data_IF_658963909915
#
_entry.id   IF_658963909915
#
_cell.length_a   1.000
_cell.length_b   1.000
_cell.length_c   1.000
_cell.angle_alpha   90.00
_cell.angle_beta   90.00
_cell.angle_gamma   90.00
#
_symmetry.space_group_name_H-M   'P 1'
#
loop_
_entity.id
_entity.type
_entity.pdbx_description
1 polymer ?
#
# COMPACT_ATOMS: atom_id res chain seq x y z
N UNK A 1 -6.65 5.69 4.90
CA UNK A 1 -5.39 5.56 5.24
C UNK A 1 -4.67 4.15 6.13
N UNK A 2 -4.44 3.33 4.90
CA UNK A 2 -3.17 2.45 5.41
C UNK A 2 -2.09 3.63 5.18
N UNK A 3 -0.87 3.39 6.35
CA UNK A 3 0.69 4.49 6.41
C UNK A 3 1.40 2.38 6.40
N UNK A 4 2.20 2.84 5.67
CA UNK A 4 3.74 1.85 5.72
C UNK A 4 4.86 2.90 5.65
N UNK A 5 5.46 3.07 6.79
CA UNK A 5 6.61 3.55 6.54
C UNK A 5 7.73 2.14 6.83
N UNK A 6 8.87 2.30 5.80
CA UNK A 6 9.89 1.37 5.89
C UNK A 6 11.02 2.14 6.04
N UNK A 7 11.33 1.87 6.99
CA UNK A 7 12.75 2.12 7.21
C UNK A 7 13.78 1.23 7.10
N UNK A 8 14.31 2.22 5.83
CA UNK A 8 15.16 0.64 5.50
C UNK A 8 16.87 1.01 5.33
N UNK A 9 17.20 -0.22 5.58
CA UNK A 9 18.59 -0.59 5.86
C UNK A 9 18.90 -1.70 4.91
N UNK A 10 20.17 -1.95 4.15
CA UNK A 10 21.04 -0.54 3.66
C UNK A 10 20.35 -0.42 2.19
N UNK A 11 21.20 0.92 1.82
CA UNK A 11 22.01 0.54 0.40
C UNK A 11 22.94 1.76 0.17
N UNK A 12 24.53 1.43 0.14
CA UNK A 12 25.47 2.20 -0.03
C UNK A 12 25.74 3.75 -0.53
N UNK A 13 26.51 4.36 -0.21
CA UNK A 13 26.66 5.59 -0.75
C UNK A 13 27.92 6.05 -0.47
N UNK A 14 29.31 5.23 -0.19
CA UNK A 14 30.18 5.77 -0.17
C UNK A 14 30.86 5.15 -1.30
N UNK A 15 32.24 5.32 -1.85
CA UNK A 15 32.94 4.68 -2.94
C UNK A 15 33.69 3.32 -2.68
N UNK A 16 33.21 3.12 -1.52
CA UNK A 16 33.84 1.49 -1.07
C UNK A 16 33.40 0.67 -0.44
N UNK A 17 33.07 -0.77 -1.42
CA UNK A 17 32.13 -1.61 -1.25
C UNK A 17 32.11 -2.26 0.00
N UNK A 18 32.15 -1.41 0.91
CA UNK A 18 31.82 -2.61 2.28
C UNK A 18 30.12 -2.91 2.67
N UNK A 19 30.18 -4.25 3.26
CA UNK A 19 28.83 -4.86 3.16
C UNK A 19 28.26 -4.58 4.54
N UNK A 20 27.03 -3.61 4.62
CA UNK A 20 26.41 -3.07 5.87
C UNK A 20 25.34 -3.53 6.44
N UNK A 21 25.73 -3.76 7.62
CA UNK A 21 25.37 -4.60 9.06
C UNK A 21 23.93 -3.80 9.54
N UNK A 22 22.56 -3.22 8.54
CA UNK A 22 22.17 -3.06 9.47
C UNK A 22 20.75 -3.45 9.51
N UNK A 23 19.85 -3.05 10.84
CA UNK A 23 18.44 -3.58 10.59
C UNK A 23 17.33 -2.55 9.65
N UNK A 24 16.29 -3.11 8.49
CA UNK A 24 15.64 -3.17 8.10
C UNK A 24 14.30 -2.71 9.45
N UNK A 25 13.58 -1.65 9.46
CA UNK A 25 12.66 -1.35 10.46
C UNK A 25 10.52 -1.66 9.50
N UNK A 26 9.68 -1.28 10.01
CA UNK A 26 8.45 -1.49 9.33
C UNK A 26 7.59 -1.03 10.32
N UNK A 27 7.05 -0.04 9.54
CA UNK A 27 5.76 0.55 10.83
C UNK A 27 4.49 0.44 10.13
N UNK A 28 3.62 -0.40 9.91
CA UNK A 28 2.42 -0.24 9.39
C UNK A 28 1.03 0.30 10.20
N UNK A 29 0.12 0.58 9.83
CA UNK A 29 -0.55 1.56 10.25
C UNK A 29 -1.93 1.42 9.54
N UNK A 30 -3.29 1.34 10.46
CA UNK A 30 -4.61 1.17 9.73
C UNK A 30 -5.62 2.68 10.63
N UNK A 31 -5.47 3.73 9.63
CA UNK A 31 -6.08 4.78 10.52
C UNK A 31 -7.44 4.52 10.71
N UNK A 32 -8.20 3.56 10.66
CA UNK A 32 -9.86 3.77 10.70
C UNK A 32 -10.10 2.32 10.85
N UNK A 33 -11.60 2.24 11.63
CA UNK A 33 -11.76 1.03 12.09
C UNK A 33 -13.46 0.73 11.71
N UNK A 34 -13.92 -0.62 12.27
CA UNK A 34 -15.21 -0.95 11.84
C UNK A 34 -15.28 -2.04 10.79
N UNK A 35 -16.22 -3.22 10.32
CA UNK A 35 -16.54 -3.58 9.29
C UNK A 35 -17.02 -3.17 8.31
N UNK A 36 -17.76 -2.35 8.54
CA UNK A 36 -18.49 -1.41 7.22
C UNK A 36 -18.07 -0.59 6.50
N UNK A 37 -18.11 -0.03 5.27
CA UNK A 37 -17.26 1.20 5.06
C UNK A 37 -15.88 0.28 4.58
N UNK A 38 -14.63 2.02 4.11
CA UNK A 38 -13.58 1.43 4.49
C UNK A 38 -13.07 0.73 5.48
N UNK A 39 -13.71 0.42 6.74
CA UNK A 39 -13.38 0.27 7.71
C UNK A 39 -12.41 -1.38 7.53
N UNK A 40 -12.98 -2.10 7.01
CA UNK A 40 -12.56 -3.62 6.31
C UNK A 40 -11.27 -3.26 5.60
N UNK A 41 -11.14 -2.71 4.42
CA UNK A 41 -10.34 -2.61 3.55
C UNK A 41 -9.20 -1.74 3.96
N UNK A 42 -8.98 -0.78 5.03
CA UNK A 42 -7.97 -0.22 5.42
C UNK A 42 -7.21 -0.80 6.16
N UNK A 43 -8.17 -1.65 7.07
CA UNK A 43 -7.01 -3.04 8.04
C UNK A 43 -6.71 -3.92 7.22
N UNK A 44 -7.38 -4.43 6.20
CA UNK A 44 -7.05 -5.73 5.20
C UNK A 44 -5.83 -5.40 4.87
N UNK A 45 -5.92 -4.00 3.65
CA UNK A 45 -4.40 -3.62 3.65
C UNK A 45 -2.79 -3.71 4.64
N UNK A 46 -3.54 -3.24 5.90
CA UNK A 46 -2.42 -3.64 6.93
C UNK A 46 -1.42 -5.52 6.69
N UNK A 47 -3.10 -5.54 7.31
CA UNK A 47 -2.96 -7.19 7.41
C UNK A 47 -1.78 -7.80 5.88
N UNK A 48 -2.20 -7.42 4.83
CA UNK A 48 -1.33 -8.54 3.59
C UNK A 48 -0.10 -7.32 3.81
N UNK A 49 -0.24 -6.13 3.86
CA UNK A 49 1.34 -5.52 4.14
C UNK A 49 2.24 -6.46 4.91
N UNK A 50 1.87 -6.72 6.18
CA UNK A 50 2.67 -7.66 7.07
C UNK A 50 3.14 -9.20 6.83
N UNK A 51 2.05 -9.81 5.45
CA UNK A 51 2.45 -11.53 4.98
C UNK A 51 3.31 -10.84 4.78
N UNK A 52 3.59 -10.02 3.44
CA UNK A 52 4.47 -9.46 2.34
C UNK A 52 5.92 -8.92 3.40
N UNK A 53 5.63 -8.61 3.90
CA UNK A 53 6.93 -8.09 5.19
C UNK A 53 8.31 -9.50 5.53
N UNK A 54 7.09 -10.03 6.38
CA UNK A 54 7.11 -11.32 6.84
C UNK A 54 7.67 -12.49 6.12
N UNK A 55 6.94 -12.71 4.97
CA UNK A 55 7.33 -13.59 3.55
C UNK A 55 9.31 -13.40 3.42
N UNK A 56 9.35 -12.00 3.29
CA UNK A 56 10.29 -11.45 2.28
C UNK A 56 11.47 -11.26 3.65
N UNK A 57 11.38 -11.79 5.02
CA UNK A 57 12.03 -12.62 5.79
C UNK A 57 12.43 -10.99 6.93
N UNK A 58 11.41 -10.43 7.20
CA UNK A 58 11.51 -8.72 7.73
C UNK A 58 11.25 -9.24 9.14
N UNK A 59 11.79 -9.94 10.20
CA UNK A 59 11.48 -10.61 11.33
C UNK A 59 10.31 -9.57 12.40
N UNK A 60 9.50 -10.11 13.00
CA UNK A 60 8.26 -9.78 13.81
C UNK A 60 8.98 -8.45 14.95
N UNK A 61 9.65 -8.95 15.19
CA UNK A 61 10.67 -7.41 16.30
C UNK A 61 10.81 -6.60 15.63
N UNK A 62 10.99 -6.33 14.32
CA UNK A 62 11.41 -5.36 13.46
C UNK A 62 9.66 -4.61 13.00
N UNK A 63 8.46 -5.67 13.21
CA UNK A 63 7.38 -5.27 11.87
C UNK A 63 6.94 -4.33 13.82
N UNK A 64 6.31 -3.31 13.97
CA UNK A 64 5.43 -2.60 14.29
C UNK A 64 3.89 -2.63 13.79
N UNK A 65 3.01 -3.17 14.01
CA UNK A 65 1.51 -3.07 13.71
C UNK A 65 0.44 -2.50 14.08
N UNK A 66 -0.25 -1.22 13.85
CA UNK A 66 -1.52 -0.66 14.47
C UNK A 66 -2.33 -0.59 13.83
N UNK A 67 -3.37 -1.46 14.00
CA UNK A 67 -4.80 -1.34 13.82
C UNK A 67 -5.86 -1.92 14.52
N UNK A 68 -7.46 -1.50 14.68
CA UNK A 68 -8.27 -1.34 15.41
C UNK A 68 -8.38 -3.05 16.15
N UNK A 69 -8.61 -3.93 15.67
CA UNK A 69 -8.54 -5.55 15.35
C UNK A 69 -9.97 -5.81 15.59
N UNK A 70 -10.97 -4.89 14.82
CA UNK A 70 -12.49 -5.39 15.01
C UNK A 70 -12.83 -6.19 14.10
N UNK A 71 -12.02 -6.19 12.75
CA UNK A 71 -12.68 -7.31 11.52
C UNK A 71 -12.63 -8.99 11.75
N UNK A 72 -11.71 -9.76 12.29
CA UNK A 72 -11.39 -11.06 12.43
C UNK A 72 -12.60 -11.64 12.90
N UNK A 73 -12.89 -11.40 14.23
CA UNK A 73 -13.93 -11.80 15.33
C UNK A 73 -15.05 -10.87 15.10
N UNK A 74 -15.60 -10.37 13.78
CA UNK A 74 -16.58 -9.29 13.66
C UNK A 74 -17.79 -10.44 13.68
N UNK A 75 -19.28 -9.82 14.41
CA UNK A 75 -20.45 -10.35 13.64
C UNK A 75 -20.88 -10.66 12.61
N UNK A 76 -19.90 -9.69 11.51
CA UNK A 76 -20.70 -9.56 10.28
C UNK A 76 -19.70 -10.42 9.47
N UNK A 77 -18.81 -10.92 9.99
CA UNK A 77 -17.60 -11.97 8.97
C UNK A 77 -18.01 -13.22 8.93
N UNK A 78 -18.16 -13.83 7.39
CA UNK A 78 -18.66 -15.10 7.72
C UNK A 78 -17.74 -15.87 7.50
N UNK A 79 -16.50 -15.62 7.99
CA UNK A 79 -15.35 -16.34 8.16
C UNK A 79 -14.60 -15.96 9.22
N UNK A 80 -15.13 -16.51 10.54
CA UNK A 80 -14.66 -15.52 11.89
C UNK A 80 -13.06 -16.21 11.76
N UNK A 81 -12.56 -15.44 12.83
CA UNK A 81 -10.91 -15.41 13.10
C UNK A 81 -10.37 -14.86 11.24
N UNK A 82 -10.88 -14.96 10.70
CA UNK A 82 -9.98 -14.71 9.11
C UNK A 82 -10.30 -13.22 8.83
N UNK A 83 -9.25 -12.49 8.41
CA UNK A 83 -9.79 -11.32 7.08
C UNK A 83 -9.11 -11.82 5.53
N UNK A 84 -9.35 -11.39 4.78
CA UNK A 84 -9.07 -11.33 3.19
C UNK A 84 -9.10 -10.19 2.48
N UNK A 85 -7.96 -10.65 1.46
CA UNK A 85 -7.32 -9.02 0.84
C UNK A 85 -8.10 -9.09 -0.61
N UNK A 86 -8.66 -10.31 -0.94
CA UNK A 86 -9.03 -10.53 -2.22
C UNK A 86 -10.10 -11.75 -2.35
N UNK A 87 -11.08 -11.48 -3.39
CA UNK A 87 -11.88 -12.39 -3.33
C UNK A 87 -11.33 -13.45 -3.56
N UNK A 88 -11.73 -15.08 -2.08
CA UNK A 88 -11.62 -16.27 -2.01
C UNK A 88 -10.17 -16.42 -2.17
N UNK A 89 -9.06 -15.26 -1.92
CA UNK A 89 -8.09 -15.27 -1.08
C UNK A 89 -7.17 -16.13 0.05
N UNK A 90 -6.51 -16.30 1.05
CA UNK A 90 -5.91 -16.60 2.02
C UNK A 90 -6.03 -15.85 2.80
N UNK A 91 -6.18 -15.91 3.82
CA UNK A 91 -6.42 -15.35 5.08
C UNK A 91 -5.00 -14.55 5.28
N UNK A 92 -5.25 -13.17 5.70
CA UNK A 92 -3.85 -12.16 5.84
C UNK A 92 -3.65 -11.91 7.57
N UNK A 93 -4.92 -12.41 7.84
CA UNK A 93 -4.54 -11.79 9.91
C UNK A 93 -4.29 -12.90 10.21
N UNK A 94 -3.88 -13.91 10.45
CA UNK A 94 -2.72 -15.16 10.95
C UNK A 94 -1.57 -14.71 11.04
N UNK A 95 -0.98 -14.49 12.50
CA UNK A 95 0.43 -14.02 12.90
C UNK A 95 0.69 -12.50 13.03
N UNK A 96 -0.47 -11.89 12.50
CA UNK A 96 -0.32 -10.12 12.57
C UNK A 96 -0.08 -9.86 13.81
N UNK A 97 1.01 -8.96 14.52
CA UNK A 97 1.41 -8.37 15.75
C UNK A 97 0.40 -7.20 16.13
N UNK A 98 -0.14 -6.95 17.56
CA UNK A 98 -0.92 -6.67 17.96
C UNK A 98 -0.40 -5.37 19.04
N UNK A 99 0.46 -4.76 18.84
CA UNK A 99 1.52 -3.53 19.26
C UNK A 99 1.00 -2.44 20.02
N UNK A 100 -0.28 -2.17 18.71
CA UNK A 100 -1.26 -1.10 19.23
C UNK A 100 -2.42 -1.65 18.48
N UNK A 101 -3.81 -1.46 19.52
CA UNK A 101 -4.79 -2.03 19.29
C UNK A 101 -5.98 -0.85 19.71
N UNK A 102 -7.17 -1.29 19.34
CA UNK A 102 -8.47 -0.61 19.19
C UNK A 102 -8.17 0.90 19.94
N UNK A 103 -7.96 1.39 21.14
CA UNK A 103 -8.10 2.26 21.83
C UNK A 103 -6.29 2.95 21.79
N UNK A 104 -5.62 2.63 21.45
CA UNK A 104 -3.99 2.92 21.44
C UNK A 104 -3.97 3.60 19.86
N UNK A 105 -5.01 2.75 19.11
CA UNK A 105 -4.67 3.49 17.53
C UNK A 105 -4.61 5.02 17.22
N UNK A 106 -3.41 5.73 18.23
CA UNK A 106 -3.77 7.32 17.90
C UNK A 106 -2.64 8.01 16.93
N UNK A 107 -3.17 9.09 16.81
CA UNK A 107 -1.87 9.98 15.97
C UNK A 107 -0.78 10.07 16.68
N UNK A 108 -0.96 10.35 18.10
CA UNK A 108 0.07 10.70 19.32
C UNK A 108 1.12 9.33 19.80
N UNK A 109 0.56 8.04 19.49
CA UNK A 109 1.20 6.57 19.46
C UNK A 109 1.63 6.58 18.57
N UNK A 110 1.44 6.78 16.95
CA UNK A 110 2.11 6.48 15.37
C UNK A 110 3.15 7.36 15.42
N UNK A 111 3.14 8.74 15.80
CA UNK A 111 3.80 9.86 15.89
C UNK A 111 5.10 9.59 16.51
N UNK A 112 5.04 8.58 18.49
CA UNK A 112 5.75 8.51 18.79
C UNK A 112 6.80 6.67 18.52
N UNK A 113 5.76 5.93 17.54
CA UNK A 113 6.80 5.19 17.18
C UNK A 113 7.34 5.80 16.28
N UNK A 114 6.83 6.53 15.72
CA UNK A 114 8.24 6.91 14.28
C UNK A 114 9.22 7.42 14.77
N UNK A 115 8.92 8.81 15.83
CA UNK A 115 10.54 9.37 16.43
C UNK A 115 11.51 8.48 17.51
N UNK A 116 10.48 7.54 17.99
CA UNK A 116 10.80 6.49 19.12
C UNK A 116 10.87 7.28 20.42
N UNK A 117 10.07 8.60 20.80
CA UNK A 117 9.77 9.34 21.54
C UNK A 117 8.56 10.35 21.68
N UNK A 118 7.32 10.99 22.56
CA UNK A 118 6.54 11.75 22.46
C UNK A 118 6.30 12.72 21.76
N UNK A 119 4.97 13.06 21.09
CA UNK A 119 4.55 14.92 20.92
C UNK A 119 4.93 15.39 19.68
N UNK A 120 4.08 16.27 18.82
CA UNK A 120 3.93 17.63 18.54
C UNK A 120 2.99 17.77 17.73
N UNK A 121 2.04 19.06 17.23
CA UNK A 121 1.44 19.76 16.58
C UNK A 121 1.88 21.02 16.19
N UNK A 122 0.99 21.22 14.89
CA UNK A 122 -0.27 20.68 13.85
C UNK A 122 0.48 20.97 12.40
N UNK A 123 -0.19 21.45 10.86
CA UNK A 123 -1.54 21.08 10.35
C UNK A 123 -1.45 20.24 8.79
N UNK A 124 -2.51 20.30 8.13
CA UNK A 124 -2.97 19.36 7.21
C UNK A 124 -3.39 17.92 7.10
N UNK A 125 -4.58 17.36 7.18
CA UNK A 125 -5.53 16.17 7.89
C UNK A 125 -5.73 14.98 7.30
N UNK A 126 -5.14 13.47 8.03
CA UNK A 126 -5.63 12.42 7.99
C UNK A 126 -5.81 11.93 9.04
N UNK A 127 -7.04 11.04 9.59
CA UNK A 127 -8.02 10.67 9.70
C UNK A 127 -7.87 9.39 11.00
N UNK A 128 -7.60 9.52 11.88
CA UNK A 128 -6.97 8.20 12.81
C UNK A 128 -8.58 7.87 13.73
N UNK A 129 -8.31 6.29 14.22
CA UNK A 129 -9.92 5.83 15.23
C UNK A 129 -10.49 6.50 16.32
N UNK A 130 -9.04 7.23 16.91
CA UNK A 130 -9.06 8.04 17.73
C UNK A 130 -7.70 9.59 17.83
N UNK A 131 -8.64 10.26 16.63
CA UNK A 131 -7.75 11.71 16.28
C UNK A 131 -7.50 11.81 15.02
N UNK A 132 -6.85 12.52 14.77
CA UNK A 132 -5.96 13.31 13.74
C UNK A 132 -4.94 13.70 13.48
N UNK A 133 -4.27 12.77 12.41
CA UNK A 133 -3.07 12.70 12.13
C UNK A 133 -2.62 14.46 11.09
N UNK A 134 -1.47 15.04 11.81
CA UNK A 134 -1.93 16.37 10.73
C UNK A 134 -0.23 15.91 9.82
N UNK A 135 -0.10 16.60 8.35
CA UNK A 135 0.64 16.66 7.87
C UNK A 135 2.46 17.07 8.10
N UNK A 136 1.72 18.68 8.56
CA UNK A 136 2.76 19.28 9.20
C UNK A 136 3.66 18.78 10.41
N UNK A 137 2.42 17.84 11.39
CA UNK A 137 3.25 16.92 12.37
C UNK A 137 3.81 15.86 12.12
N UNK A 138 3.27 14.99 10.92
CA UNK A 138 4.01 14.13 10.06
C UNK A 138 5.48 14.46 9.25
N UNK A 139 5.55 15.71 8.93
CA UNK A 139 6.50 16.40 8.04
C UNK A 139 7.69 16.32 9.20
N UNK A 140 7.05 17.18 10.95
CA UNK A 140 7.90 17.85 11.58
C UNK A 140 8.72 16.24 12.57
N UNK A 141 7.81 15.47 12.95
CA UNK A 141 8.20 14.15 13.20
C UNK A 141 9.30 13.22 12.10
N UNK A 142 9.22 13.28 11.00
CA UNK A 142 10.24 12.40 9.45
C UNK A 142 11.66 13.77 9.82
N UNK A 143 11.25 15.15 9.98
CA UNK A 143 12.57 15.83 9.99
C UNK A 143 13.00 15.47 11.90
N UNK A 144 12.41 15.77 12.62
CA UNK A 144 13.15 15.25 13.58
C UNK A 144 13.83 13.51 14.23
N UNK A 145 13.70 12.68 13.12
CA UNK A 145 13.76 11.76 12.93
C UNK A 145 15.12 11.70 12.16
N UNK A 146 15.21 12.03 11.10
CA UNK A 146 16.68 12.76 10.36
C UNK A 146 17.42 13.22 10.77
N UNK A 147 17.01 14.62 11.85
CA UNK A 147 18.04 15.14 12.66
C UNK A 147 18.65 14.42 13.92
N UNK A 148 17.92 13.12 14.34
CA UNK A 148 18.15 12.20 15.05
C UNK A 148 19.04 11.00 15.16
N UNK A 149 19.36 11.08 13.18
CA UNK A 149 20.11 10.03 12.47
C UNK A 149 19.12 8.57 12.73
N UNK A 150 17.97 8.68 13.50
CA UNK A 150 17.11 7.23 13.61
C UNK A 150 16.60 6.66 12.19
N UNK A 151 17.43 6.77 11.32
CA UNK A 151 17.59 6.02 9.80
C UNK A 151 18.59 6.08 8.84
N UNK A 152 18.85 5.47 8.42
CA UNK A 152 19.98 5.45 7.27
C UNK A 152 19.12 5.83 5.83
N UNK A 153 18.19 5.28 5.46
CA UNK A 153 17.31 5.73 4.12
C UNK A 153 15.88 5.77 5.11
N UNK A 154 14.30 6.17 4.21
CA UNK A 154 13.13 6.29 4.49
C UNK A 154 12.39 5.87 3.42
N UNK A 155 11.34 5.10 3.23
CA UNK A 155 10.64 4.96 2.43
C UNK A 155 9.07 4.89 3.04
N UNK A 156 8.18 5.83 2.44
CA UNK A 156 6.81 5.93 3.16
C UNK A 156 5.66 5.54 2.25
N UNK A 157 4.93 4.61 2.42
CA UNK A 157 3.91 4.78 0.93
C UNK A 157 2.53 4.83 2.19
N UNK A 158 1.95 6.02 1.16
CA UNK A 158 0.54 6.41 2.20
C UNK A 158 -0.50 6.35 1.29
N UNK A 159 -1.78 5.54 1.84
CA UNK A 159 -3.07 5.22 0.92
C UNK A 159 -4.39 5.91 1.75
N UNK A 160 -4.57 7.40 1.45
CA UNK A 160 -5.10 7.66 1.65
C UNK A 160 -6.25 8.69 0.45
N UNK A 161 -7.17 9.35 0.72
CA UNK A 161 -7.77 10.61 0.14
C UNK A 161 -6.61 12.06 0.04
N UNK A 162 -6.68 12.46 -0.79
CA UNK A 162 -5.48 13.89 -1.24
C UNK A 162 -4.73 13.54 -0.21
N UNK A 163 -3.94 12.54 -0.53
CA UNK A 163 -2.73 11.99 -0.07
C UNK A 163 -1.72 13.12 -0.20
N UNK A 164 -1.31 12.95 -1.62
CA UNK A 164 -0.53 13.93 -2.00
C UNK A 164 -0.54 15.28 -1.37
N UNK A 165 -1.44 15.89 -0.27
CA UNK A 165 -1.21 17.10 0.48
C UNK A 165 -0.22 16.85 1.57
N UNK A 166 -0.32 15.67 2.29
CA UNK A 166 0.62 15.22 3.49
C UNK A 166 2.13 15.42 3.19
N UNK A 167 2.63 15.90 1.94
CA UNK A 167 4.11 16.21 1.73
C UNK A 167 4.40 17.39 1.24
N UNK A 168 3.64 17.84 0.82
CA UNK A 168 3.92 18.96 0.49
C UNK A 168 5.14 20.20 1.06
N UNK A 169 5.60 19.75 2.41
CA UNK A 169 6.35 20.55 2.96
C UNK A 169 7.82 19.27 3.28
N UNK A 170 8.08 18.50 2.84
CA UNK A 170 9.04 17.42 2.81
C UNK A 170 10.23 17.79 2.19
N UNK A 171 11.55 17.71 2.90
CA UNK A 171 12.55 18.43 2.07
C UNK A 171 13.15 17.11 1.34
N UNK A 172 13.77 17.59 -0.04
CA UNK A 172 14.34 16.29 -0.81
C UNK A 172 15.80 15.99 -0.31
N UNK A 173 16.40 16.84 0.80
CA UNK A 173 17.55 16.06 1.17
C UNK A 173 18.09 15.81 3.12
N UNK A 174 16.88 14.72 2.91
CA UNK A 174 16.88 14.35 4.57
C UNK A 174 16.69 12.84 4.23
N UNK A 175 17.21 11.91 2.92
CA UNK A 175 16.79 10.55 3.05
C UNK A 175 15.71 10.15 3.05
N UNK A 176 14.61 10.51 2.79
CA UNK A 176 13.22 10.43 2.91
C UNK A 176 13.09 10.26 1.38
N UNK A 177 12.03 8.91 0.85
CA UNK A 177 11.46 9.26 -0.12
C UNK A 177 9.65 8.82 0.19
N UNK A 178 8.78 9.42 -0.31
CA UNK A 178 7.73 9.13 -0.57
C UNK A 178 6.71 9.00 -1.57
N UNK A 179 5.66 8.05 -1.41
CA UNK A 179 4.64 7.50 -2.25
C UNK A 179 3.02 7.71 -1.60
N UNK A 180 2.34 8.72 -2.50
CA UNK A 180 1.14 8.64 -2.00
C UNK A 180 0.28 8.22 -3.05
N UNK A 181 -0.81 7.93 -2.53
CA UNK A 181 -1.62 7.45 -3.45
C UNK A 181 -2.66 8.06 -4.35
N UNK A 182 -2.85 9.16 -4.05
CA UNK A 182 -3.27 10.54 -5.27
C UNK A 182 -2.79 11.47 -4.70
N UNK A 183 -3.21 12.51 -5.96
CA UNK A 183 -2.73 13.66 -5.65
C UNK A 183 -3.07 14.52 -4.57
N UNK A 184 -2.92 15.89 -4.29
CA UNK A 184 -3.76 16.92 -3.22
C UNK A 184 -5.43 17.23 -3.27
N UNK A 185 -5.49 16.61 -4.55
CA UNK A 185 -7.41 16.89 -4.92
C UNK A 185 -8.09 15.86 -5.17
N UNK A 186 -7.67 14.75 -5.12
CA UNK A 186 -7.73 13.33 -5.81
C UNK A 186 -8.32 12.70 -4.31
N UNK A 187 -8.99 11.79 -4.69
CA UNK A 187 -9.88 10.35 -3.93
C UNK A 187 -8.68 9.05 -3.45
N UNK A 188 -8.57 8.55 -2.84
CA UNK A 188 -8.23 7.43 -2.95
C UNK A 188 -9.38 5.67 -2.70
N UNK A 189 -9.12 5.00 -4.14
CA UNK A 189 -10.45 4.15 -4.47
C UNK A 189 -10.15 2.70 -4.36
N UNK A 190 -11.59 1.90 -3.64
CA UNK A 190 -11.62 0.94 -3.17
C UNK A 190 -11.75 -0.12 -4.26
N UNK A 191 -10.96 -0.93 -4.33
CA UNK A 191 -10.78 -2.79 -5.01
C UNK A 191 -11.26 -3.62 -4.34
N UNK A 192 -11.72 -4.95 -4.88
CA UNK A 192 -11.99 -6.11 -4.62
C UNK A 192 -13.33 -6.02 -3.30
N UNK A 193 -14.34 -5.97 -4.25
CA UNK A 193 -16.01 -6.24 -3.70
C UNK A 193 -16.17 -7.53 -3.65
N UNK A 194 -16.63 -7.72 -2.04
CA UNK A 194 -16.62 -9.24 -1.63
C UNK A 194 -18.35 -8.96 -1.43
N UNK A 195 -19.22 -10.08 -2.46
CA UNK A 195 -20.36 -10.10 -2.25
C UNK A 195 -20.83 -11.28 -0.74
N UNK A 196 -20.03 -11.65 -0.35
CA UNK A 196 -20.38 -12.38 1.17
C UNK A 196 -20.13 -11.55 2.17
N UNK A 197 -19.54 -10.81 2.32
CA UNK A 197 -19.11 -9.70 3.28
C UNK A 197 -19.73 -8.22 3.31
N UNK A 198 -20.10 -8.02 2.44
CA UNK A 198 -20.33 -6.15 1.39
C UNK A 198 -19.81 -5.35 2.08
N UNK A 199 -18.37 -5.32 1.26
CA UNK A 199 -17.38 -4.51 1.83
C UNK A 199 -16.50 -5.00 0.78
N UNK A 200 -15.57 -3.66 0.71
CA UNK A 200 -14.05 -3.51 -0.24
C UNK A 200 -13.16 -4.41 0.64
N UNK A 201 -12.53 -5.29 -0.21
CA UNK A 201 -11.19 -6.02 0.63
C UNK A 201 -9.78 -5.06 0.67
N UNK A 202 -9.81 -4.16 0.01
CA UNK A 202 -8.59 -3.63 -0.24
C UNK A 202 -8.70 -2.41 -0.77
N UNK A 203 -7.41 -1.10 -0.68
CA UNK A 203 -7.11 -0.17 -1.33
C UNK A 203 -6.61 -0.33 -2.87
N UNK A 204 -7.07 0.67 -4.24
CA UNK A 204 -6.50 0.01 -5.49
C UNK A 204 -5.07 0.16 -5.32
N UNK A 205 -4.43 1.73 -4.82
CA UNK A 205 -2.94 1.88 -4.80
C UNK A 205 -2.07 1.05 -3.74
N UNK A 206 -2.74 0.16 -2.96
CA UNK A 206 -2.30 -0.71 -1.48
C UNK A 206 -2.23 -2.60 -2.25
N UNK A 207 -3.49 -2.18 -3.43
CA UNK A 207 -3.55 -3.44 -4.10
C UNK A 207 -2.28 -4.03 -5.16
N UNK A 208 -2.21 -2.65 -6.02
CA UNK A 208 -1.32 -2.89 -7.03
C UNK A 208 0.59 -2.97 -6.04
N UNK A 209 0.89 -1.98 -5.19
CA UNK A 209 2.30 -2.15 -4.62
C UNK A 209 2.36 -3.31 -3.90
N UNK A 210 0.97 -3.82 -3.51
CA UNK A 210 1.31 -5.65 -2.74
C UNK A 210 1.22 -6.55 -3.47
N UNK A 211 0.27 -6.34 -4.77
CA UNK A 211 0.68 -7.65 -5.63
C UNK A 211 1.94 -7.79 -6.29
N UNK A 212 2.57 -6.48 -6.65
CA UNK A 212 4.13 -6.12 -7.63
C UNK A 212 4.85 -6.74 -6.56
N UNK A 213 5.25 -6.31 -4.88
CA UNK A 213 6.00 -7.02 -4.19
C UNK A 213 5.87 -8.48 -4.33
N UNK A 214 4.57 -9.25 -4.24
CA UNK A 214 4.82 -10.70 -4.11
C UNK A 214 5.32 -11.33 -5.80
N UNK A 215 5.01 -10.76 -6.68
CA UNK A 215 5.58 -11.26 -8.42
C UNK A 215 7.43 -10.82 -8.27
N UNK A 216 7.69 -9.68 -7.66
CA UNK A 216 9.20 -8.88 -7.98
C UNK A 216 9.58 -9.44 -6.25
N UNK A 217 11.15 -9.57 -5.68
CA UNK A 217 11.93 -9.63 -5.21
C UNK A 217 11.85 -7.86 -4.87
N UNK A 218 11.74 -7.38 -3.52
CA UNK A 218 11.70 -5.68 -3.32
C UNK A 218 13.49 -6.00 -3.45
N UNK A 219 14.32 -6.72 -3.45
CA UNK A 219 15.76 -6.28 -3.76
C UNK A 219 16.61 -6.30 -4.85
N UNK A 220 15.55 -6.80 -6.02
CA UNK A 220 15.96 -6.70 -7.25
C UNK A 220 15.01 -5.50 -8.33
N UNK A 221 13.96 -5.23 -7.58
CA UNK A 221 13.13 -4.09 -8.32
C UNK A 221 13.59 -2.89 -7.71
N UNK A 222 13.72 -1.46 -8.40
CA UNK A 222 13.67 -0.30 -8.06
C UNK A 222 12.54 0.19 -7.69
N UNK A 223 12.53 0.89 -6.85
CA UNK A 223 11.27 1.96 -6.07
C UNK A 223 10.30 2.31 -7.40
N UNK A 224 11.52 3.18 -8.62
CA UNK A 224 11.19 3.77 -9.23
C UNK A 224 10.56 2.54 -10.30
N UNK A 225 10.68 2.10 -10.72
CA UNK A 225 10.00 0.81 -11.58
C UNK A 225 8.41 0.35 -10.96
N UNK A 226 8.64 -0.12 -9.67
CA UNK A 226 7.21 -0.72 -8.98
C UNK A 226 6.43 0.84 -9.25
N UNK A 227 7.02 2.10 -9.04
CA UNK A 227 6.00 3.02 -8.93
C UNK A 227 5.62 2.97 -10.56
N UNK A 228 6.04 2.99 -11.53
CA UNK A 228 5.71 2.95 -13.24
C UNK A 228 5.37 2.06 -13.36
N UNK A 229 5.47 0.67 -12.67
CA UNK A 229 4.21 0.03 -12.88
C UNK A 229 3.00 -0.12 -12.32
N UNK A 230 2.66 0.60 -10.95
CA UNK A 230 1.68 0.64 -10.10
C UNK A 230 1.01 1.92 -10.84
N UNK A 231 2.19 3.42 -11.69
CA UNK A 231 0.88 3.86 -12.35
C UNK A 231 0.48 3.34 -13.49
N UNK A 232 0.88 2.69 -14.23
CA UNK A 232 0.21 1.33 -15.57
C UNK A 232 -0.77 1.51 -15.25
N UNK A 233 -0.99 0.87 -14.23
CA UNK A 233 -1.80 -0.29 -13.44
C UNK A 233 -3.26 0.56 -13.02
N UNK A 234 -2.75 1.46 -12.20
CA UNK A 234 -4.04 1.85 -12.07
C UNK A 234 -4.68 2.96 -12.68
N UNK A 235 -3.56 3.67 -13.73
CA UNK A 235 -4.21 4.02 -14.97
C UNK A 235 -5.26 2.93 -15.68
N UNK A 236 -4.72 2.05 -15.93
CA UNK A 236 -5.95 0.72 -16.76
C UNK A 236 -7.19 0.15 -15.51
N UNK A 237 -6.83 0.26 -14.03
CA UNK A 237 -8.18 0.29 -13.05
C UNK A 237 -9.07 1.38 -13.13
N UNK A 238 -8.37 2.44 -13.61
CA UNK A 238 -9.64 3.56 -13.96
C UNK A 238 -10.40 3.44 -15.67
N UNK A 239 -10.00 2.73 -16.22
CA UNK A 239 -10.66 2.69 -17.50
C UNK A 239 -11.96 1.94 -17.53
N UNK A 240 -12.03 0.84 -16.53
CA UNK A 240 -13.03 0.41 -16.25
C UNK A 240 -13.97 0.65 -16.38
N UNK A 241 -15.34 -0.01 -17.36
CA UNK A 241 -16.37 0.33 -18.14
C UNK A 241 -17.61 0.53 -17.15
N UNK A 242 -18.57 1.22 -16.48
CA UNK A 242 -19.76 1.21 -15.58
C UNK A 242 -19.70 1.75 -14.13
N UNK A 243 -17.90 1.69 -13.80
CA UNK A 243 -17.68 3.06 -12.68
C UNK A 243 -17.42 4.42 -12.99
N UNK A 244 -17.75 4.88 -12.26
CA UNK A 244 -17.35 6.99 -12.29
C UNK A 244 -15.71 6.94 -12.48
N UNK A 245 -15.56 7.24 -13.63
CA UNK A 245 -13.88 7.39 -13.27
C UNK A 245 -13.05 8.57 -12.79
N UNK A 246 -12.78 8.19 -11.06
CA UNK A 246 -12.06 8.51 -10.33
C UNK A 246 -10.41 8.43 -10.41
N UNK A 247 -10.06 8.78 -11.33
CA UNK A 247 -8.77 8.97 -11.85
C UNK A 247 -7.88 8.86 -10.47
N UNK A 248 -6.73 7.82 -10.14
CA UNK A 248 -6.32 8.17 -8.85
C UNK A 248 -4.59 8.10 -9.27
N UNK A 249 -3.89 9.73 -9.56
CA UNK A 249 -2.87 9.46 -9.99
C UNK A 249 -1.92 9.65 -8.38
N UNK A 250 -1.05 8.43 -8.09
CA UNK A 250 -0.05 8.33 -6.99
C UNK A 250 1.37 9.58 -7.69
N UNK A 251 1.84 9.85 -6.54
CA UNK A 251 2.91 11.15 -6.55
C UNK A 251 4.10 10.42 -5.56
N UNK A 252 4.95 11.35 -5.91
CA UNK A 252 6.07 10.79 -5.57
C UNK A 252 6.82 11.96 -4.67
N UNK A 253 7.43 12.17 -3.73
CA UNK A 253 7.84 13.49 -2.68
C UNK A 253 9.44 12.91 -2.02
N UNK A 254 10.26 13.94 -1.86
CA UNK A 254 11.37 13.85 -1.27
C UNK A 254 12.52 13.31 -1.85
N UNK A 255 13.12 12.87 -1.69
CA UNK A 255 14.47 12.36 -2.27
C UNK A 255 14.60 11.05 -3.26
N UNK A 256 14.63 12.09 -4.54
CA UNK A 256 14.59 11.06 -5.67
C UNK A 256 15.64 10.62 -5.96
N UNK A 257 16.65 10.17 -5.39
CA UNK A 257 18.18 9.39 -5.33
C UNK A 257 17.68 7.84 -4.42
N UNK A 258 16.69 7.94 -3.74
CA UNK A 258 16.40 6.66 -3.45
C UNK A 258 15.65 6.10 -4.44
N UNK A 259 14.92 6.17 -5.35
CA UNK A 259 13.91 5.67 -5.80
C UNK A 259 14.78 4.75 -7.18
N UNK A 260 16.07 5.37 -7.30
CA UNK A 260 16.64 4.35 -8.17
C UNK A 260 17.53 3.13 -7.57
N UNK A 261 17.49 3.10 -6.53
CA UNK A 261 18.12 2.07 -5.85
C UNK A 261 17.88 0.39 -5.49
N UNK A 262 18.77 -0.73 -6.23
CA UNK A 262 18.37 -2.13 -6.36
C UNK A 262 19.40 -2.45 -4.93
N UNK A 263 19.41 -4.05 -5.23
CA UNK A 263 20.71 -4.52 -4.55
C UNK A 263 21.34 -5.21 -5.53
N UNK A 264 21.06 -5.20 -6.84
CA UNK A 264 21.98 -5.07 -7.90
C UNK A 264 22.96 -4.26 -8.45
N UNK A 265 22.77 -3.36 -8.10
CA UNK A 265 23.51 -1.69 -8.40
C UNK A 265 25.10 -2.28 -7.60
N UNK A 266 25.32 -2.97 -6.71
CA UNK A 266 26.68 -3.84 -6.04
C UNK A 266 27.47 -4.27 -7.30
N UNK A 267 27.01 -5.38 -8.60
CA UNK A 267 27.83 -5.99 -8.92
C UNK A 267 27.78 -6.34 -10.25
N UNK A 268 28.43 -6.88 -11.23
CA UNK A 268 28.04 -7.62 -12.43
C UNK A 268 27.45 -6.82 -13.67
N UNK A 269 28.44 -6.58 -14.28
CA UNK A 269 27.38 -5.78 -16.19
C UNK A 269 27.43 -7.41 -16.74
N UNK A 270 27.72 -8.36 -16.74
CA UNK A 270 27.48 -9.26 -18.02
C UNK A 270 26.39 -10.18 -17.27
N UNK A 271 25.37 -9.72 -16.17
CA UNK A 271 24.17 -10.81 -16.10
C UNK A 271 22.73 -10.26 -16.79
N UNK A 272 23.39 -9.01 -16.63
CA UNK A 272 22.09 -8.01 -17.09
C UNK A 272 21.42 -7.87 -18.19
N UNK A 273 21.93 -8.71 -19.19
CA UNK A 273 21.75 -8.60 -20.64
C UNK A 273 20.21 -9.75 -20.27
N UNK A 274 20.49 -11.24 -19.43
CA UNK A 274 19.42 -12.09 -19.76
C UNK A 274 18.51 -11.67 -18.75
N UNK A 275 19.00 -10.72 -17.47
CA UNK A 275 17.71 -10.63 -16.51
C UNK A 275 17.12 -9.43 -16.85
N UNK A 276 17.62 -8.80 -17.61
CA UNK A 276 16.79 -7.61 -18.44
C UNK A 276 15.49 -8.14 -19.61
N UNK A 277 15.64 -8.83 -20.00
CA UNK A 277 15.19 -9.90 -21.38
C UNK A 277 14.73 -10.88 -20.31
N UNK A 278 14.47 -10.96 -19.39
CA UNK A 278 13.87 -11.99 -18.32
C UNK A 278 12.41 -11.31 -17.80
N UNK A 279 13.35 -9.94 -16.92
CA UNK A 279 11.85 -9.24 -16.42
C UNK A 279 11.49 -8.48 -17.81
N UNK A 280 11.68 -7.86 -18.77
CA UNK A 280 10.77 -7.70 -19.97
C UNK A 280 9.55 -9.01 -19.86
N UNK A 281 10.15 -9.81 -20.02
CA UNK A 281 9.60 -10.90 -19.95
C UNK A 281 8.17 -11.43 -18.89
N UNK A 282 8.38 -11.30 -18.00
CA UNK A 282 7.90 -11.20 -16.24
C UNK A 282 7.18 -9.72 -16.32
N UNK A 283 7.79 -8.79 -16.69
CA UNK A 283 6.68 -7.46 -16.90
C UNK A 283 5.38 -7.74 -17.82
N UNK A 284 6.19 -8.00 -19.19
CA UNK A 284 5.07 -8.38 -20.39
C UNK A 284 4.11 -9.38 -19.66
N UNK A 285 4.81 -10.50 -19.02
CA UNK A 285 3.62 -11.51 -18.65
C UNK A 285 2.67 -10.57 -17.68
N UNK A 286 3.41 -9.89 -16.62
CA UNK A 286 2.20 -9.44 -15.43
C UNK A 286 1.53 -8.39 -15.96
N UNK A 287 1.68 -7.34 -16.97
CA UNK A 287 1.17 -6.79 -17.87
C UNK A 287 -0.19 -7.50 -18.22
N UNK A 288 0.27 -8.46 -19.43
CA UNK A 288 -0.62 -9.54 -20.13
C UNK A 288 -1.95 -9.78 -19.03
N UNK A 289 -1.30 -10.70 -18.43
CA UNK A 289 -2.25 -11.14 -16.77
C UNK A 289 -3.07 -9.95 -16.34
N UNK A 290 -2.72 -8.88 -16.50
CA UNK A 290 -3.85 -8.09 -15.62
C UNK A 290 -4.55 -7.11 -17.05
N UNK A 291 -4.03 -7.32 -18.38
CA UNK A 291 -4.80 -7.11 -18.88
C UNK A 291 -6.02 -8.32 -19.41
N UNK A 292 -5.65 -9.13 -19.08
CA UNK A 292 -6.71 -10.09 -19.59
C UNK A 292 -7.54 -10.35 -18.43
N UNK A 293 -7.41 -10.58 -17.29
CA UNK A 293 -8.37 -10.22 -16.38
C UNK A 293 -9.05 -8.79 -16.00
N UNK A 294 -8.67 -7.99 -16.40
CA UNK A 294 -9.43 -6.72 -17.08
C UNK A 294 -10.44 -6.46 -17.88
N UNK A 295 -10.16 -7.65 -19.25
CA UNK A 295 -11.01 -8.03 -20.25
C UNK A 295 -12.02 -9.03 -19.94
N UNK A 296 -11.64 -10.25 -18.78
CA UNK A 296 -12.49 -10.69 -18.35
C UNK A 296 -13.55 -10.11 -17.64
N UNK A 297 -13.22 -8.90 -16.83
CA UNK A 297 -13.81 -8.17 -16.42
C UNK A 297 -15.42 -7.51 -16.85
N UNK A 298 -14.61 -7.18 -18.57
CA UNK A 298 -15.52 -5.98 -19.38
C UNK A 298 -16.30 -7.19 -20.34
N UNK A 299 -16.02 -8.46 -20.50
CA UNK A 299 -16.92 -9.58 -20.60
C UNK A 299 -17.57 -10.34 -19.64
N UNK A 300 -17.32 -10.29 -18.43
CA UNK A 300 -18.29 -10.43 -17.36
C UNK A 300 -19.40 -9.32 -17.31
N UNK A 301 -19.32 -8.22 -16.75
CA UNK A 301 -20.16 -6.91 -16.99
C UNK A 301 -20.94 -7.04 -18.74
N UNK A 302 -20.52 -7.00 -19.40
CA UNK A 302 -21.81 -7.44 -20.51
C UNK A 302 -22.29 -8.26 -20.58
N UNK A 303 -22.21 -9.60 -19.57
CA UNK A 303 -22.84 -10.88 -19.84
C UNK A 303 -24.16 -10.58 -18.58
N UNK A 304 -23.74 -10.17 -17.54
CA UNK A 304 -24.46 -9.52 -16.75
C UNK A 304 -25.48 -8.62 -17.30
N UNK A 305 -24.94 -7.40 -17.71
CA UNK A 305 -26.27 -6.16 -18.39
C UNK A 305 -27.09 -7.24 -19.52
N UNK A 306 -26.53 -7.82 -20.74
CA UNK A 306 -27.23 -8.87 -21.31
C UNK A 306 -28.51 -9.82 -20.87
N UNK A 307 -27.57 -10.31 -19.57
CA UNK A 307 -28.89 -11.35 -19.20
C UNK A 307 -30.07 -10.54 -18.30
N UNK A 308 -29.68 -9.29 -17.75
CA UNK A 308 -30.49 -8.44 -17.06
C UNK A 308 -31.88 -8.00 -18.41
N UNK A 309 -31.72 -7.68 -19.41
CA UNK A 309 -31.83 -7.17 -20.69
C UNK A 309 -32.64 -8.26 -21.28
N UNK A 310 -32.05 -9.76 -21.02
CA UNK A 310 -33.03 -10.34 -21.85
C UNK A 310 -34.32 -11.02 -20.56
N UNK A 311 -34.00 -10.96 -19.42
CA UNK A 311 -34.65 -10.78 -18.21
C UNK A 311 -35.60 -9.95 -18.13
N UNK A 312 -35.42 -9.00 -18.10
CA UNK A 312 -36.58 -8.01 -18.75
C UNK A 312 -37.41 -7.87 -19.67
N UNK A 313 -36.97 -8.15 -20.65
CA UNK A 313 -38.01 -8.88 -21.99
C UNK A 313 -38.47 -10.01 -21.50
N UNK A 314 -38.09 -11.21 -21.45
CA UNK A 314 -38.98 -11.86 -20.72
C UNK A 314 -40.13 -11.49 -19.57
N UNK A 315 -39.78 -10.98 -18.54
CA UNK A 315 -41.06 -10.24 -17.64
C UNK A 315 -42.02 -9.69 -18.51
N UNK A 316 -41.84 -8.77 -19.28
CA UNK A 316 -42.46 -7.77 -20.22
C UNK A 316 -43.22 -8.81 -21.27
N UNK A 317 -43.02 -9.56 -21.84
CA UNK A 317 -43.44 -10.63 -22.72
C UNK A 317 -44.24 -11.12 -21.80
N UNK A 318 -44.32 -11.49 -20.40
CA UNK A 318 -45.12 -12.35 -19.72
C UNK A 318 -46.52 -11.94 -19.00
N UNK A 319 -47.04 -10.65 -19.85
CA UNK A 319 -47.79 -9.63 -18.92
C UNK A 319 -48.81 -8.87 -20.24
#
# INVERSE_FOLDING_TARGET
MLCVAVNAVPFANDSQGSEFTGKTWVVLCAGWKGYYGSGYSIQANVYKAYQVFHAQGIPDENIIVMHYDDLANNKANPTPGKVVFTPNGSDVYHGVPKDYIGKDVTPKNFLSVLKGDPELVKQDMVSFPHGILYGEELVAALKSMHQNKRFAKLVFYLEACESGSMFKLLPKDINIYAITSSNATELSNECNWDESRKVYLGGYFAYRWLDDCEHFDMRQESLNTQFEHMQKLLLIDSGIPNREPHPQHPVQFGDMSITKLSASDANEVDALYNEEMLRQSVEKQYVDKHMTDYVNSIQHLLTVDSNAILNTKQELNNR
#
